data_IF_513591492325
#
_entry.id   IF_513591492325
#
_cell.length_a   1.000
_cell.length_b   1.000
_cell.length_c   1.000
_cell.angle_alpha   90.00
_cell.angle_beta   90.00
_cell.angle_gamma   90.00
#
_symmetry.space_group_name_H-M   'P 1'
#
loop_
_entity.id
_entity.type
_entity.pdbx_description
1 polymer ?
#
# COMPACT_ATOMS: atom_id res chain seq x y z
N UNK A 1 3.73 -20.32 -17.34
CA UNK A 1 3.88 -18.62 -18.19
C UNK A 1 5.60 -18.48 -17.74
N UNK A 2 5.71 -17.63 -18.54
CA UNK A 2 7.48 -16.60 -18.30
C UNK A 2 7.31 -16.11 -16.43
N UNK A 3 8.68 -15.98 -15.96
CA UNK A 3 8.66 -16.21 -14.70
C UNK A 3 8.19 -14.29 -14.10
N UNK A 4 8.25 -13.63 -14.86
CA UNK A 4 8.24 -12.39 -15.04
C UNK A 4 6.35 -12.06 -14.81
N UNK A 5 5.43 -12.56 -15.74
CA UNK A 5 4.21 -12.83 -16.02
C UNK A 5 3.69 -13.39 -14.47
N UNK A 6 4.21 -14.52 -14.07
CA UNK A 6 4.09 -15.06 -12.18
C UNK A 6 4.46 -14.17 -11.46
N UNK A 7 5.22 -13.45 -11.58
CA UNK A 7 5.66 -12.69 -10.35
C UNK A 7 4.77 -11.38 -10.39
N UNK A 8 4.01 -10.71 -11.52
CA UNK A 8 3.38 -9.56 -11.28
C UNK A 8 2.10 -9.98 -11.27
N UNK A 9 1.81 -11.46 -11.64
CA UNK A 9 0.43 -11.78 -10.92
C UNK A 9 0.34 -11.93 -9.04
N UNK A 10 1.40 -12.85 -9.18
CA UNK A 10 2.08 -12.89 -7.46
C UNK A 10 2.08 -11.43 -6.80
N UNK A 11 2.41 -10.44 -7.20
CA UNK A 11 2.26 -8.85 -7.31
C UNK A 11 0.83 -8.66 -6.77
N UNK A 12 0.03 -8.60 -7.74
CA UNK A 12 -1.20 -7.76 -8.16
C UNK A 12 -2.22 -8.50 -6.58
N UNK A 13 -2.14 -10.40 -6.76
CA UNK A 13 -3.04 -10.79 -5.48
C UNK A 13 -1.91 -10.57 -3.90
N UNK A 14 -0.88 -10.58 -4.35
CA UNK A 14 -0.38 -10.06 -3.05
C UNK A 14 -1.37 -8.34 -2.44
N UNK A 15 -1.20 -7.52 -3.54
CA UNK A 15 -1.27 -5.90 -3.00
C UNK A 15 -2.75 -6.50 -2.32
N UNK A 16 -3.97 -7.01 -3.56
CA UNK A 16 -5.33 -6.98 -3.32
C UNK A 16 -5.73 -7.92 -2.00
N UNK A 17 -4.96 -9.06 -1.82
CA UNK A 17 -5.29 -9.68 -0.33
C UNK A 17 -4.54 -8.28 0.90
N UNK A 18 -3.63 -8.22 0.66
CA UNK A 18 -2.92 -6.82 2.10
C UNK A 18 -4.62 -5.74 2.12
N UNK A 19 -4.80 -5.08 1.12
CA UNK A 19 -6.30 -4.30 1.55
C UNK A 19 -7.53 -5.14 1.65
N UNK A 20 -7.63 -6.38 0.98
CA UNK A 20 -8.84 -7.23 1.83
C UNK A 20 -8.62 -7.69 2.92
N UNK A 21 -7.41 -7.89 3.67
CA UNK A 21 -7.09 -8.22 5.08
C UNK A 21 -7.23 -6.99 6.04
N UNK A 22 -6.93 -5.92 5.61
CA UNK A 22 -7.34 -4.47 5.99
C UNK A 22 -8.39 -3.98 6.40
N UNK A 23 -9.46 -4.53 5.42
CA UNK A 23 -10.75 -4.63 5.15
C UNK A 23 -11.33 -5.62 6.55
N UNK A 24 -11.18 -6.55 6.69
CA UNK A 24 -11.42 -8.10 7.25
C UNK A 24 -10.61 -7.02 8.98
N UNK A 25 -9.48 -6.53 9.01
CA UNK A 25 -9.65 -6.40 10.17
C UNK A 25 -10.53 -4.97 10.80
N UNK A 26 -10.57 -3.79 9.77
CA UNK A 26 -11.84 -2.98 9.77
C UNK A 26 -12.49 -3.25 10.48
N UNK A 27 -13.62 -4.05 9.70
CA UNK A 27 -15.18 -4.52 10.16
C UNK A 27 -15.30 -6.08 10.79
N UNK A 28 -14.41 -7.12 10.66
CA UNK A 28 -14.09 -8.17 11.72
C UNK A 28 -13.99 -7.58 12.84
N UNK A 29 -13.10 -6.99 13.16
CA UNK A 29 -12.36 -6.40 14.57
C UNK A 29 -11.82 -5.09 15.26
N UNK A 30 -13.21 -4.46 14.42
CA UNK A 30 -13.01 -2.93 14.87
C UNK A 30 -11.89 -2.24 15.18
N UNK A 31 -10.83 -2.83 13.65
CA UNK A 31 -9.48 -1.53 13.64
C UNK A 31 -9.65 -0.44 12.95
N UNK A 32 -10.15 0.64 13.56
CA UNK A 32 -10.71 1.65 12.82
C UNK A 32 -9.28 1.68 12.06
N UNK A 33 -9.42 2.38 10.72
CA UNK A 33 -7.81 2.76 10.06
C UNK A 33 -7.46 4.39 10.51
N UNK A 34 -6.17 4.61 9.80
CA UNK A 34 -5.45 6.39 10.48
C UNK A 34 -5.82 6.96 9.38
N UNK A 35 -5.45 8.04 8.75
CA UNK A 35 -5.54 8.28 7.12
C UNK A 35 -3.88 7.68 6.55
N UNK A 36 -2.85 7.26 7.58
CA UNK A 36 -1.72 7.21 6.64
C UNK A 36 -1.97 5.58 6.65
N UNK A 37 -2.85 4.62 7.26
CA UNK A 37 -3.30 3.42 6.88
C UNK A 37 -4.30 3.68 5.80
N UNK A 38 -5.01 3.91 5.82
CA UNK A 38 -6.00 4.88 4.27
C UNK A 38 -5.09 4.71 3.55
N UNK A 39 -3.75 5.76 3.14
CA UNK A 39 -3.36 6.20 1.57
C UNK A 39 -2.59 4.95 1.48
N UNK A 40 -2.14 4.14 2.63
CA UNK A 40 -1.31 2.65 1.97
C UNK A 40 -2.42 1.48 1.21
N UNK A 41 -3.45 1.66 1.10
CA UNK A 41 -4.99 1.32 1.16
C UNK A 41 -4.46 1.64 -0.78
N UNK A 42 -4.86 3.18 -0.64
CA UNK A 42 -4.77 3.54 -2.06
C UNK A 42 -3.39 2.90 -2.57
N UNK A 43 -2.48 2.92 -2.07
CA UNK A 43 -1.09 2.50 -2.80
C UNK A 43 -0.84 1.13 -3.28
N UNK A 44 -1.25 0.26 -2.27
CA UNK A 44 -1.73 -1.62 -2.75
C UNK A 44 -2.35 -1.42 -3.78
N UNK A 45 -3.71 -0.96 -4.19
CA UNK A 45 -4.47 -0.56 -5.56
C UNK A 45 -3.84 0.13 -6.22
N UNK A 46 -2.71 0.96 -6.31
CA UNK A 46 -2.48 1.25 -7.85
C UNK A 46 -1.41 0.37 -7.74
N UNK A 47 -0.47 -0.36 -6.97
CA UNK A 47 0.16 -1.28 -7.78
C UNK A 47 -0.20 -2.40 -7.73
N UNK A 48 -1.18 -2.94 -7.18
CA UNK A 48 -1.94 -3.81 -7.89
C UNK A 48 -2.68 -3.47 -9.50
N UNK A 49 -2.93 -2.30 -9.62
CA UNK A 49 -3.75 -1.78 -11.08
C UNK A 49 -2.44 -1.80 -12.00
N UNK A 50 -1.03 -1.31 -11.47
CA UNK A 50 0.24 -1.23 -12.42
C UNK A 50 1.07 -2.57 -12.80
N UNK A 51 0.55 -3.51 -11.74
CA UNK A 51 1.13 -4.37 -12.00
C UNK A 51 0.08 -5.67 -13.09
N UNK A 52 -1.10 -5.24 -12.91
CA UNK A 52 -2.38 -6.13 -13.67
C UNK A 52 -2.21 -5.52 -15.22
N UNK A 53 -1.80 -4.27 -15.47
CA UNK A 53 -1.41 -3.40 -16.80
C UNK A 53 0.09 -3.43 -17.13
N UNK A 54 0.63 -4.34 -16.82
CA UNK A 54 2.09 -5.00 -17.00
C UNK A 54 1.90 -6.04 -17.47
N UNK A 55 0.65 -7.07 -16.86
CA UNK A 55 0.33 -8.41 -17.27
C UNK A 55 -0.01 -8.73 -18.91
N UNK A 56 -0.40 -7.22 -19.02
CA UNK A 56 -0.74 -6.91 -20.74
C UNK A 56 0.06 -6.61 -21.71
N UNK A 57 0.68 -6.07 -21.34
CA UNK A 57 1.60 -5.18 -21.82
C UNK A 57 3.15 -5.88 -21.68
N UNK A 58 3.16 -5.90 -22.80
CA UNK A 58 4.76 -7.26 -23.25
C UNK A 58 6.00 -6.93 -23.67
N UNK A 59 5.86 -5.67 -24.25
CA UNK A 59 7.36 -5.22 -24.81
C UNK A 59 7.81 -4.60 -23.64
N UNK A 60 9.77 -4.82 -24.18
CA UNK A 60 10.15 -4.62 -22.79
C UNK A 60 10.58 -3.27 -22.54
N UNK A 61 9.93 -2.35 -22.91
CA UNK A 61 9.34 -0.93 -22.32
C UNK A 61 8.47 -1.23 -21.62
N UNK A 62 7.62 -1.57 -21.69
CA UNK A 62 6.14 -1.43 -21.06
C UNK A 62 6.78 -2.55 -20.11
N UNK A 63 7.43 -3.52 -19.25
CA UNK A 63 7.93 -3.77 -18.64
C UNK A 63 8.86 -3.25 -17.58
N UNK A 64 9.59 -2.35 -18.78
CA UNK A 64 10.70 -1.61 -17.66
C UNK A 64 9.79 -0.39 -16.82
N UNK A 65 8.73 0.13 -17.72
CA UNK A 65 8.09 1.33 -16.78
C UNK A 65 7.31 1.17 -15.99
N UNK A 66 6.53 -0.67 -15.98
CA UNK A 66 5.66 -1.48 -14.91
C UNK A 66 7.08 -1.47 -13.36
N UNK A 67 7.99 -1.55 -13.69
CA UNK A 67 9.18 -2.16 -12.71
C UNK A 67 9.32 -0.57 -12.34
N UNK A 68 9.95 0.27 -12.82
CA UNK A 68 9.83 1.71 -12.52
C UNK A 68 8.81 2.06 -11.77
N UNK A 69 7.41 1.88 -11.88
CA UNK A 69 6.34 2.53 -11.75
C UNK A 69 6.09 1.87 -10.49
N UNK A 70 6.16 0.74 -10.39
CA UNK A 70 6.25 0.08 -9.15
C UNK A 70 7.15 0.28 -7.80
N UNK A 71 8.64 -0.04 -8.13
CA UNK A 71 9.35 0.78 -7.24
C UNK A 71 9.08 2.36 -6.50
N UNK A 72 8.70 3.08 -6.76
CA UNK A 72 8.43 4.28 -6.98
C UNK A 72 6.85 4.27 -5.88
N UNK A 73 6.25 3.52 -6.52
CA UNK A 73 4.72 3.24 -5.70
C UNK A 73 5.16 2.17 -4.20
N UNK A 74 6.11 1.39 -4.35
CA UNK A 74 6.48 0.75 -3.40
C UNK A 74 7.50 1.40 -1.96
N UNK A 75 8.33 2.20 -2.67
CA UNK A 75 9.24 2.94 -1.72
C UNK A 75 8.16 4.23 -1.20
N UNK A 76 7.10 4.91 -2.06
CA UNK A 76 6.03 5.39 -1.16
C UNK A 76 5.54 5.10 -0.51
N UNK A 77 4.93 4.02 -0.01
CA UNK A 77 4.44 3.10 0.83
C UNK A 77 5.07 2.72 2.01
N UNK A 78 6.28 2.10 1.67
CA UNK A 78 7.82 2.15 3.01
C UNK A 78 7.81 3.70 3.43
N UNK A 79 7.97 4.49 2.78
CA UNK A 79 8.30 5.93 3.22
C UNK A 79 6.70 6.61 4.23
N UNK A 80 5.75 5.62 3.76
CA UNK A 80 4.13 6.16 4.68
C UNK A 80 4.29 4.98 5.84
N UNK A 81 4.72 4.37 5.83
CA UNK A 81 4.70 3.29 7.17
C UNK A 81 6.32 3.95 8.24
N UNK A 82 7.17 3.77 7.67
CA UNK A 82 8.11 4.54 8.64
C UNK A 82 7.44 6.14 9.09
N UNK A 83 6.88 6.97 8.39
CA UNK A 83 6.65 8.44 8.86
C UNK A 83 5.01 8.04 9.29
N UNK A 84 4.53 6.87 9.70
CA UNK A 84 3.38 6.80 10.31
C UNK A 84 3.46 6.40 11.67
N UNK A 85 4.29 5.10 11.67
CA UNK A 85 5.30 4.31 13.23
C UNK A 85 6.09 5.72 13.88
N UNK A 86 7.50 6.30 12.92
CA UNK A 86 8.08 7.10 13.93
C UNK A 86 7.65 8.24 14.17
N UNK A 87 6.69 9.40 13.54
CA UNK A 87 5.87 10.23 13.28
C UNK A 87 4.71 10.72 13.70
N UNK A 88 3.79 10.07 13.19
CA UNK A 88 2.46 9.90 13.34
C UNK A 88 1.81 9.56 14.49
N UNK A 89 2.34 8.58 14.62
CA UNK A 89 1.36 7.72 15.96
C UNK A 89 2.15 8.56 17.28
N UNK A 90 2.85 9.69 17.19
CA UNK A 90 3.23 10.01 18.59
C UNK A 90 2.89 11.15 18.61
N UNK A 91 2.45 11.74 17.93
CA UNK A 91 1.79 13.42 17.11
C UNK A 91 0.49 13.25 17.64
N UNK A 92 0.36 14.12 18.73
CA UNK A 92 -1.53 14.96 19.24
C UNK A 92 -2.06 15.73 18.47
N UNK A 93 -1.39 16.23 17.49
CA UNK A 93 -1.86 17.14 16.80
C UNK A 93 -3.23 17.24 15.87
N UNK A 94 -4.14 17.51 15.78
CA UNK A 94 -5.00 17.66 15.26
C UNK A 94 -5.38 18.41 13.95
N UNK A 95 -4.70 18.45 13.46
CA UNK A 95 -3.94 18.90 12.24
C UNK A 95 -3.99 17.96 11.42
N UNK A 96 -5.05 18.54 9.89
CA UNK A 96 -4.74 17.40 9.04
C UNK A 96 -3.26 17.20 8.08
N UNK A 97 -2.84 15.98 8.81
CA UNK A 97 -1.36 15.18 8.01
C UNK A 97 -1.44 15.37 6.64
N UNK A 98 -0.42 15.37 5.47
CA UNK A 98 -0.16 15.01 4.45
C UNK A 98 -1.25 14.12 3.68
N UNK A 99 -1.40 13.02 4.63
CA UNK A 99 -2.50 11.68 4.10
C UNK A 99 -3.56 12.24 4.03
N UNK A 100 -4.27 13.22 4.99
CA UNK A 100 -5.47 13.50 5.11
C UNK A 100 -5.58 14.31 3.54
N UNK A 101 -4.86 15.60 3.14
CA UNK A 101 -4.68 16.46 2.22
C UNK A 101 -5.20 15.74 0.93
N UNK A 102 -4.10 14.15 0.36
CA UNK A 102 -3.88 13.28 -0.28
C UNK A 102 -5.43 12.68 -0.50
N UNK A 103 -5.92 12.19 0.26
CA UNK A 103 -7.27 11.36 0.69
C UNK A 103 -8.52 12.25 0.19
N UNK A 104 -8.70 13.25 0.80
CA UNK A 104 -9.70 14.13 0.57
C UNK A 104 -9.54 14.94 -0.35
N UNK A 105 -8.33 15.37 -1.31
CA UNK A 105 -8.45 15.85 -2.48
C UNK A 105 -8.77 15.18 -3.37
N UNK A 106 -8.29 13.39 -3.44
CA UNK A 106 -8.92 12.68 -4.26
C UNK A 106 -10.40 12.61 -4.83
N UNK A 107 -11.10 12.84 -3.48
CA UNK A 107 -12.77 12.36 -3.23
C UNK A 107 -13.00 11.03 -2.94
N UNK A 108 -11.73 10.25 -3.13
CA UNK A 108 -12.48 8.39 -2.71
C UNK A 108 -13.01 8.27 -1.77
N UNK A 109 -12.23 9.55 -0.33
CA UNK A 109 -13.63 9.05 1.25
C UNK A 109 -14.92 9.19 1.06
N UNK A 110 -15.07 9.83 0.12
CA UNK A 110 -16.59 10.53 -0.30
C UNK A 110 -17.43 9.51 -1.38
N UNK A 111 -16.47 8.45 -2.13
CA UNK A 111 -17.32 7.68 -3.13
C UNK A 111 -16.86 6.30 -2.08
N UNK A 112 -16.14 5.67 -1.84
CA UNK A 112 -16.01 4.87 -1.46
C UNK A 112 -16.07 4.88 0.58
N UNK A 113 -16.28 5.40 1.35
CA UNK A 113 -15.99 5.41 2.72
C UNK A 113 -15.61 4.49 3.58
N UNK A 114 -16.54 3.56 3.28
CA UNK A 114 -15.79 1.92 3.87
C UNK A 114 -14.17 1.37 3.65
N UNK A 115 -13.72 2.23 2.82
CA UNK A 115 -12.60 1.37 2.24
C UNK A 115 -12.05 2.73 2.72
N UNK A 116 -11.84 3.94 2.53
CA UNK A 116 -10.59 4.75 1.98
C UNK A 116 -11.20 5.86 2.90
N UNK A 117 -12.18 6.22 4.08
CA UNK A 117 -12.20 7.29 5.19
C UNK A 117 -11.91 6.68 6.15
N UNK A 118 -11.00 7.86 6.63
CA UNK A 118 -10.12 7.54 8.11
C UNK A 118 -11.08 7.46 9.32
N UNK A 119 -11.11 7.06 10.13
CA UNK A 119 -11.77 6.95 11.39
C UNK A 119 -11.31 7.42 12.82
N UNK A 120 -9.92 7.28 12.90
CA UNK A 120 -9.10 7.00 14.17
C UNK A 120 -7.79 7.82 13.82
N UNK A 121 -7.63 8.40 14.82
CA UNK A 121 -5.97 8.87 14.81
C UNK A 121 -4.63 7.93 14.54
N UNK A 122 -4.03 8.08 14.32
CA UNK A 122 -2.41 7.34 14.21
C UNK A 122 -2.37 6.83 15.67
N UNK A 123 -2.27 7.50 16.63
CA UNK A 123 -2.20 6.60 18.14
C UNK A 123 -2.82 5.78 18.13
N UNK A 124 -4.30 6.05 17.94
CA UNK A 124 -5.79 5.44 18.51
C UNK A 124 -5.69 3.86 17.21
N UNK A 125 -4.42 3.98 16.15
CA UNK A 125 -4.95 2.95 15.28
C UNK A 125 -3.77 2.44 15.51
N UNK A 126 -2.61 2.52 16.25
CA UNK A 126 -1.38 1.84 16.64
C UNK A 126 -1.84 0.93 17.72
N UNK A 127 -2.53 -0.30 16.85
CA UNK A 127 -2.90 -1.96 17.53
C UNK A 127 -1.13 -2.93 17.04
N UNK A 128 -1.14 -4.04 18.05
CA UNK A 128 -0.46 -4.94 17.83
C UNK A 128 -1.55 -5.87 17.65
N UNK A 129 -0.30 -6.96 16.36
CA UNK A 129 -0.99 -8.11 15.67
C UNK A 129 0.33 -8.99 15.63
N UNK A 130 -0.09 -10.02 16.45
CA UNK A 130 0.58 -11.36 17.39
C UNK A 130 2.15 -10.99 17.63
N UNK A 131 2.15 -9.48 18.45
CA UNK A 131 3.27 -8.76 18.81
C UNK A 131 4.11 -7.83 18.46
N UNK A 132 3.50 -7.55 16.65
CA UNK A 132 4.09 -6.95 16.13
C UNK A 132 3.46 -5.45 16.05
N UNK A 133 3.41 -4.69 15.99
CA UNK A 133 2.61 -3.20 15.30
C UNK A 133 2.35 -3.57 13.91
N UNK A 134 0.64 -3.38 14.05
CA UNK A 134 0.33 -3.51 12.59
C UNK A 134 0.71 -3.27 11.21
N UNK A 135 1.02 -1.93 11.37
CA UNK A 135 1.82 -1.17 10.34
C UNK A 135 3.09 -1.95 9.73
N UNK A 136 3.84 -2.96 10.68
CA UNK A 136 4.99 -3.37 9.91
C UNK A 136 5.07 -4.51 9.19
N UNK A 137 3.26 -5.10 9.10
CA UNK A 137 3.08 -6.16 8.48
C UNK A 137 3.10 -5.61 6.78
N UNK A 138 2.40 -4.22 7.22
CA UNK A 138 2.48 -3.60 5.75
C UNK A 138 3.59 -3.38 4.71
N UNK A 139 4.66 -2.79 5.88
CA UNK A 139 6.02 -2.64 5.38
C UNK A 139 6.62 -4.11 4.92
N UNK A 140 6.44 -4.96 5.57
CA UNK A 140 7.00 -6.54 4.67
C UNK A 140 6.46 -6.55 3.32
N UNK A 141 5.03 -6.38 3.70
CA UNK A 141 4.62 -6.34 2.03
C UNK A 141 5.32 -5.82 1.12
N UNK A 142 5.43 -4.66 1.26
CA UNK A 142 5.98 -3.33 0.85
C UNK A 142 7.30 -4.04 0.09
N UNK A 143 8.31 -4.34 1.12
CA UNK A 143 9.54 -4.65 0.94
C UNK A 143 9.57 -5.84 0.14
N UNK A 144 8.84 -7.24 0.12
CA UNK A 144 8.63 -8.03 -1.19
C UNK A 144 8.21 -7.61 -2.42
N UNK A 145 7.18 -6.60 -2.60
CA UNK A 145 6.90 -5.95 -3.40
C UNK A 145 8.27 -5.33 -4.80
N UNK A 146 9.14 -4.69 -3.50
CA UNK A 146 9.91 -3.57 -4.00
C UNK A 146 11.21 -5.08 -4.15
N UNK A 147 11.45 -5.79 -3.61
CA UNK A 147 12.31 -6.81 -4.08
C UNK A 147 11.75 -7.79 -5.66
N UNK A 148 10.47 -7.83 -5.84
CA UNK A 148 10.23 -8.24 -7.13
C UNK A 148 10.10 -7.34 -8.04
N UNK A 149 9.72 -5.88 -8.30
CA UNK A 149 10.36 -4.97 -9.15
C UNK A 149 11.77 -4.73 -9.47
N UNK A 150 13.02 -4.91 -8.34
CA UNK A 150 14.26 -4.67 -8.86
C UNK A 150 14.49 -6.18 -9.17
N UNK A 151 14.18 -7.30 -9.01
CA UNK A 151 14.81 -8.76 -10.29
C UNK A 151 13.62 -8.24 -11.49
N UNK A 152 12.34 -7.59 -11.69
CA UNK A 152 11.67 -7.57 -12.70
C UNK A 152 12.66 -6.82 -13.79
N UNK A 153 13.45 -5.66 -13.04
CA UNK A 153 13.79 -4.83 -13.87
C UNK A 153 15.55 -5.22 -13.73
N UNK A 154 16.26 -6.17 -13.33
CA UNK A 154 17.24 -6.74 -13.65
C UNK A 154 17.21 -7.87 -14.43
N UNK A 155 16.36 -8.49 -14.56
CA UNK A 155 15.99 -9.74 -15.73
C UNK A 155 15.79 -8.58 -17.24
N UNK A 156 15.09 -7.93 -17.46
CA UNK A 156 14.93 -6.72 -18.60
C UNK A 156 16.57 -5.96 -18.83
N UNK A 157 18.14 -6.33 -18.31
CA UNK A 157 18.98 -6.45 -18.85
C UNK A 157 19.87 -7.26 -19.42
#
# INVERSE_FOLDING_TARGET
>A
MPPSRALLAGITGLSLAAVGAALVSQHGFDMQPCPWCVLQRLIFLLIALVALAGLAWRSVLGQRSTAVTLLLLGGAGIAAVLWQHFVAASSLSCKLTLADRIMNGSGLPSLLPDVFEARATCADAAVNLLGLPYEFWGLALFLAIEAGAVWLLARQR
#
